data_IF_280115076515
#
_entry.id   IF_280115076515
#
_cell.length_a   1.000
_cell.length_b   1.000
_cell.length_c   1.000
_cell.angle_alpha   90.00
_cell.angle_beta   90.00
_cell.angle_gamma   90.00
#
_symmetry.space_group_name_H-M   'P 1'
#
loop_
_entity.id
_entity.type
_entity.pdbx_description
1 polymer ?
#
# COMPACT_ATOMS: atom_id res chain seq x y z
N UNK A 1 -9.29 11.86 -9.93
CA UNK A 1 -7.84 12.07 -9.29
C UNK A 1 -7.38 10.37 -8.67
N UNK A 2 -6.49 10.01 -9.26
CA UNK A 2 -5.74 8.83 -8.68
C UNK A 2 -5.01 9.20 -6.96
N UNK A 3 -5.06 8.23 -6.53
CA UNK A 3 -4.16 7.91 -4.95
C UNK A 3 -3.83 6.45 -4.90
N UNK A 4 -2.21 7.00 -4.32
CA UNK A 4 -1.45 5.97 -4.39
C UNK A 4 -1.37 5.46 -2.97
N UNK A 5 -1.49 4.25 -2.33
CA UNK A 5 -0.47 3.58 -1.34
C UNK A 5 0.20 3.55 -1.41
N UNK A 6 1.69 3.83 -0.34
CA UNK A 6 2.86 3.31 -0.24
C UNK A 6 2.70 2.82 1.00
N UNK A 7 3.15 0.89 1.41
CA UNK A 7 2.86 -0.08 2.51
C UNK A 7 4.75 0.03 2.03
N UNK A 8 5.10 0.59 3.18
CA UNK A 8 6.93 0.00 3.96
C UNK A 8 6.35 -1.00 5.08
N UNK A 9 7.02 -2.40 4.99
CA UNK A 9 6.56 -3.27 5.76
C UNK A 9 7.90 -3.78 6.39
N UNK A 10 8.17 -4.28 7.91
CA UNK A 10 9.37 -4.59 8.12
C UNK A 10 8.90 -5.76 8.92
N UNK A 11 9.15 -7.03 8.18
CA UNK A 11 8.45 -8.48 8.84
C UNK A 11 8.85 -8.62 9.94
N UNK A 12 8.66 -9.01 11.29
CA UNK A 12 8.50 -9.77 12.19
C UNK A 12 8.90 -11.80 12.25
N UNK A 13 7.38 -11.70 11.66
CA UNK A 13 7.18 -12.52 11.39
C UNK A 13 6.54 -13.08 10.00
N UNK A 14 6.66 -13.97 8.63
CA UNK A 14 5.46 -14.07 7.62
C UNK A 14 4.57 -14.89 7.15
N UNK A 15 4.43 -15.64 8.23
CA UNK A 15 3.15 -16.77 8.35
C UNK A 15 1.36 -16.06 7.74
N UNK A 16 1.59 -14.47 8.26
CA UNK A 16 0.31 -13.99 7.82
C UNK A 16 0.25 -13.23 6.07
N UNK A 17 1.10 -13.57 5.82
CA UNK A 17 1.57 -12.85 4.34
C UNK A 17 1.12 -13.65 3.47
N UNK A 18 0.80 -14.69 3.15
CA UNK A 18 0.17 -15.92 2.06
C UNK A 18 -1.62 -15.30 2.26
N UNK A 19 -1.84 -15.52 3.32
CA UNK A 19 -3.23 -15.57 3.85
C UNK A 19 -3.58 -13.88 3.58
N UNK A 20 -3.37 -12.61 4.27
CA UNK A 20 -3.37 -11.52 3.81
C UNK A 20 -3.48 -11.52 2.03
N UNK A 21 -2.30 -11.97 1.60
CA UNK A 21 -2.29 -11.88 0.32
C UNK A 21 -3.35 -12.31 -0.51
N UNK A 22 -4.10 -13.49 -0.44
CA UNK A 22 -5.39 -14.14 -0.99
C UNK A 22 -6.51 -13.51 -0.64
N UNK A 23 -6.90 -13.09 0.31
CA UNK A 23 -7.97 -12.18 1.17
C UNK A 23 -8.07 -10.54 0.99
N UNK A 24 -6.68 -9.81 0.79
CA UNK A 24 -6.87 -8.76 0.91
C UNK A 24 -7.08 -8.42 -0.43
N UNK A 25 -6.36 -9.34 -1.51
CA UNK A 25 -6.47 -8.26 -2.90
C UNK A 25 -8.09 -7.70 -3.48
N UNK A 26 -8.96 -9.12 -3.00
CA UNK A 26 -10.55 -8.99 -3.64
C UNK A 26 -11.20 -7.70 -3.09
N UNK A 27 -10.80 -7.31 -1.36
CA UNK A 27 -10.94 -6.58 -0.88
C UNK A 27 -10.77 -5.12 -1.29
N UNK A 28 -9.39 -4.83 -1.97
CA UNK A 28 -9.15 -3.37 -2.78
C UNK A 28 -9.94 -3.65 -3.64
N UNK A 29 -9.56 -4.59 -4.66
CA UNK A 29 -10.73 -4.53 -5.95
C UNK A 29 -12.26 -4.30 -5.68
N UNK A 30 -12.53 -4.81 -4.62
CA UNK A 30 -14.08 -4.28 -4.20
C UNK A 30 -14.29 -2.60 -4.06
N UNK A 31 -13.23 -1.55 -3.35
CA UNK A 31 -13.58 -0.39 -3.33
C UNK A 31 -12.82 0.34 -4.86
N UNK A 32 -12.43 -0.71 -5.83
CA UNK A 32 -11.73 0.28 -7.13
C UNK A 32 -10.46 0.35 -7.07
N UNK A 33 -9.70 -0.21 -6.02
CA UNK A 33 -8.30 -0.29 -6.30
C UNK A 33 -7.40 -1.64 -6.74
N UNK A 34 -5.83 -1.46 -7.05
CA UNK A 34 -5.05 -2.67 -7.36
C UNK A 34 -3.88 -2.41 -7.15
N UNK A 35 -3.41 -3.34 -6.88
CA UNK A 35 -1.83 -3.64 -6.48
C UNK A 35 -0.95 -3.35 -8.05
N UNK A 36 -0.12 -2.25 -7.70
CA UNK A 36 0.86 -2.12 -8.25
C UNK A 36 2.05 -2.77 -8.98
N UNK A 37 2.19 -3.13 -7.66
CA UNK A 37 3.16 -3.86 -7.02
C UNK A 37 3.68 -4.58 -6.00
N UNK A 38 4.16 -5.57 -5.61
CA UNK A 38 4.07 -6.09 -3.80
C UNK A 38 5.17 -6.58 -4.25
N UNK A 39 6.11 -6.80 -3.27
CA UNK A 39 7.88 -6.82 -3.99
C UNK A 39 8.61 -7.13 -2.14
N UNK A 40 9.08 -8.65 -2.18
CA UNK A 40 10.07 -8.30 -1.04
C UNK A 40 11.48 -8.24 -1.18
N UNK A 41 11.72 -7.72 -2.84
CA UNK A 41 13.18 -7.37 -3.57
C UNK A 41 13.50 -6.05 -3.15
N UNK A 42 13.98 -5.64 -1.81
CA UNK A 42 13.80 -4.05 -1.73
C UNK A 42 15.61 -3.89 -1.65
N UNK A 43 15.74 -2.94 -2.80
CA UNK A 43 17.16 -2.59 -2.83
C UNK A 43 17.64 -1.22 -2.17
N UNK A 44 17.95 -0.83 -1.23
CA UNK A 44 18.54 0.79 -0.60
C UNK A 44 19.56 1.48 -1.91
N UNK A 45 18.89 2.74 -2.42
CA UNK A 45 19.60 2.63 -3.77
C UNK A 45 20.66 4.43 -2.89
N UNK A 46 19.79 4.67 -1.66
CA UNK A 46 20.32 6.05 -0.96
C UNK A 46 19.40 6.52 0.07
N UNK A 47 20.35 7.05 1.17
CA UNK A 47 19.42 7.21 2.57
C UNK A 47 19.95 5.97 3.53
N UNK A 48 18.96 6.25 4.51
CA UNK A 48 19.18 5.29 5.63
C UNK A 48 18.01 4.33 5.12
N UNK A 49 18.70 2.74 5.45
CA UNK A 49 18.24 1.66 5.38
C UNK A 49 17.39 1.38 6.58
N UNK A 50 16.35 1.52 6.32
CA UNK A 50 15.21 1.23 7.69
C UNK A 50 14.46 -0.09 7.54
N UNK A 51 15.33 -1.13 7.33
CA UNK A 51 14.93 -2.36 7.51
C UNK A 51 13.70 -2.75 6.70
N UNK A 52 12.77 -2.45 5.32
CA UNK A 52 12.32 -2.54 5.08
C UNK A 52 12.23 -3.91 4.11
N UNK A 53 11.46 -4.74 4.33
CA UNK A 53 11.41 -6.57 4.16
C UNK A 53 10.58 -6.39 2.80
N UNK A 54 9.47 -5.85 2.75
CA UNK A 54 8.11 -5.93 1.85
C UNK A 54 7.88 -4.74 1.29
N UNK A 55 7.66 -4.05 0.05
CA UNK A 55 7.16 -2.78 -0.42
C UNK A 55 5.93 -3.36 -1.40
N UNK A 56 4.72 -2.72 -0.63
CA UNK A 56 3.23 -2.31 -1.89
C UNK A 56 2.75 -1.41 -2.02
N UNK A 57 2.92 -0.90 -3.39
CA UNK A 57 2.31 -0.13 -4.14
C UNK A 57 0.66 -0.13 -4.73
N UNK A 58 0.05 0.24 -3.82
CA UNK A 58 -1.72 0.05 -4.49
C UNK A 58 -2.06 1.61 -5.03
N UNK A 59 -2.97 1.65 -5.86
CA UNK A 59 -3.59 2.69 -6.87
C UNK A 59 -5.42 2.28 -6.45
N UNK A 60 -5.53 3.36 -6.14
CA UNK A 60 -7.51 3.66 -5.54
C UNK A 60 -7.66 4.97 -6.50
N UNK A 61 -9.26 5.08 -7.22
CA UNK A 61 -9.87 5.93 -7.86
C UNK A 61 -9.44 7.32 -6.83
N UNK A 62 -9.76 7.60 -5.91
CA UNK A 62 -9.87 8.40 -5.01
C UNK A 62 -9.63 8.24 -3.13
N UNK A 63 -9.32 9.63 -2.37
CA UNK A 63 -8.98 8.99 -0.72
C UNK A 63 -9.58 8.37 -0.04
N UNK A 64 -11.18 8.41 -0.38
CA UNK A 64 -12.21 8.16 0.00
C UNK A 64 -12.56 6.65 -0.27
N UNK A 65 -12.56 5.93 -1.26
CA UNK A 65 -12.09 4.63 -1.84
C UNK A 65 -10.87 3.91 -0.64
N UNK A 66 -10.29 4.37 -0.23
CA UNK A 66 -8.85 4.31 0.46
C UNK A 66 -9.47 4.08 1.89
N UNK A 67 -10.28 5.16 2.47
CA UNK A 67 -10.62 4.75 3.63
C UNK A 67 -11.92 4.14 3.95
N UNK A 68 -12.57 3.75 2.73
CA UNK A 68 -13.35 2.63 2.56
C UNK A 68 -12.98 1.53 2.48
N UNK A 69 -11.93 1.48 2.35
CA UNK A 69 -11.06 0.23 2.43
C UNK A 69 -10.33 -0.19 3.75
N UNK A 70 -9.90 0.94 4.13
CA UNK A 70 -9.34 0.60 5.37
C UNK A 70 -10.41 0.48 6.54
N UNK A 71 -11.49 0.70 6.39
CA UNK A 71 -12.75 0.75 7.14
C UNK A 71 -13.64 -0.80 7.04
N UNK A 72 -13.19 -1.16 6.08
CA UNK A 72 -14.00 -2.09 5.74
C UNK A 72 -14.14 -3.62 6.95
N UNK A 73 -15.11 -4.05 7.31
CA UNK A 73 -15.24 -4.90 8.24
C UNK A 73 -14.29 -6.22 8.14
N UNK A 74 -14.53 -6.92 6.77
CA UNK A 74 -13.50 -7.86 6.36
C UNK A 74 -12.33 -7.95 6.07
N UNK A 75 -11.53 -6.47 6.30
CA UNK A 75 -10.11 -5.94 5.80
C UNK A 75 -9.70 -6.49 7.43
N UNK A 76 -10.99 -5.94 8.44
CA UNK A 76 -10.59 -5.60 10.24
C UNK A 76 -9.32 -6.88 10.47
N UNK A 77 -10.09 -8.10 10.43
CA UNK A 77 -8.44 -9.07 10.96
C UNK A 77 -7.45 -9.21 10.39
N UNK A 78 -7.20 -8.78 8.77
CA UNK A 78 -6.16 -8.96 8.23
C UNK A 78 -5.18 -7.79 8.36
N UNK A 79 -5.58 -6.71 8.46
CA UNK A 79 -4.89 -5.83 9.17
C UNK A 79 -4.38 -5.43 10.54
N UNK A 80 -5.00 -6.48 11.39
CA UNK A 80 -4.26 -6.64 12.70
C UNK A 80 -3.23 -7.81 12.41
N UNK A 81 -3.70 -8.50 11.72
CA UNK A 81 -2.72 -9.75 11.54
C UNK A 81 -1.35 -8.80 11.16
N UNK A 82 -0.99 -8.21 10.13
CA UNK A 82 -0.22 -7.09 9.40
C UNK A 82 0.53 -6.19 10.74
N UNK A 83 -0.58 -6.06 11.27
CA UNK A 83 0.23 -4.95 12.14
C UNK A 83 0.73 -5.55 13.65
N UNK A 84 0.64 -6.56 13.85
CA UNK A 84 1.17 -7.45 14.85
C UNK A 84 2.08 -8.70 13.96
N UNK A 85 2.40 -8.56 12.70
CA UNK A 85 3.55 -9.56 11.97
C UNK A 85 4.52 -8.31 11.45
N UNK A 86 4.54 -6.94 12.15
CA UNK A 86 5.55 -6.55 11.20
C UNK A 86 5.24 -5.16 12.01
N UNK A 87 6.76 -4.47 11.37
CA UNK A 87 6.35 -2.48 11.45
C UNK A 87 6.39 -1.95 10.39
N UNK A 88 4.80 -1.00 10.53
CA UNK A 88 4.11 -0.75 9.22
C UNK A 88 4.50 0.49 8.56
N UNK A 89 4.54 1.10 7.77
CA UNK A 89 4.47 2.32 7.69
C UNK A 89 3.53 3.08 6.37
N UNK A 90 2.40 3.35 6.33
CA UNK A 90 1.37 3.55 5.05
C UNK A 90 1.31 5.21 5.13
N UNK A 91 1.53 5.10 3.48
CA UNK A 91 1.61 6.77 3.13
C UNK A 91 1.02 6.95 2.25
N UNK A 92 -0.05 8.10 1.88
CA UNK A 92 -1.15 8.06 0.54
C UNK A 92 -0.37 9.46 0.05
N UNK A 93 -0.44 9.62 -0.72
CA UNK A 93 0.12 10.60 -2.29
C UNK A 93 -1.09 10.59 -3.40
N UNK A 94 -1.23 11.69 -4.27
CA UNK A 94 -2.20 11.57 -5.21
C UNK A 94 -1.40 11.43 -5.97
N UNK A 95 -2.02 11.36 -7.66
CA UNK A 95 -1.51 11.74 -8.97
C UNK A 95 -0.97 13.27 -8.97
N UNK A 96 -0.83 14.20 -8.45
CA UNK A 96 -0.47 15.53 -8.29
C UNK A 96 1.19 16.05 -8.26
N UNK A 97 1.40 16.19 -9.61
CA UNK A 97 2.58 16.75 -10.16
C UNK A 97 3.11 18.38 -9.62
N UNK A 98 3.98 18.34 -8.48
CA UNK A 98 4.18 19.29 -8.05
C UNK A 98 4.92 20.27 -8.79
N UNK A 99 5.54 19.73 -10.09
CA UNK A 99 6.64 20.56 -11.14
C UNK A 99 5.84 21.00 -12.56
N UNK A 100 4.64 19.90 -12.76
CA UNK A 100 3.93 20.06 -13.80
C UNK A 100 4.50 19.54 -15.33
N UNK A 101 5.68 18.66 -15.28
CA UNK A 101 6.12 18.24 -16.34
C UNK A 101 5.67 16.42 -16.29
N UNK A 102 5.19 16.05 -15.34
CA UNK A 102 4.55 14.53 -15.89
C UNK A 102 3.26 14.75 -16.54
N UNK A 103 3.77 14.67 -17.80
CA UNK A 103 2.02 14.68 -19.13
C UNK A 103 1.07 14.00 -18.39
N UNK A 104 1.05 13.13 -18.03
CA UNK A 104 -0.50 12.07 -17.49
C UNK A 104 -0.51 12.57 -16.07
N UNK A 105 0.22 12.91 -15.21
CA UNK A 105 -0.19 13.56 -13.75
C UNK A 105 -1.15 15.16 -13.75
N UNK A 106 -2.10 14.99 -13.04
CA UNK A 106 -2.64 16.50 -12.48
C UNK A 106 -0.95 17.40 -12.49
N UNK A 107 -1.66 18.50 -12.79
CA UNK A 107 -1.28 19.69 -12.37
C UNK A 107 -0.91 20.06 -11.25
N UNK A 108 -0.07 20.76 -10.35
CA UNK A 108 0.10 20.87 -9.33
C UNK A 108 -0.81 22.22 -8.35
#
# INVERSE_FOLDING_TARGET
MSVFVIAEIKLSNDSWVSDYGANVHPIVEKHGGKYLTLSRNVTVLEGEDRGNTLIGILQFPDAASVVAFASDPDYAPYGKARQAGGINSFQMIDDTDIVGTISYHAAA
#
